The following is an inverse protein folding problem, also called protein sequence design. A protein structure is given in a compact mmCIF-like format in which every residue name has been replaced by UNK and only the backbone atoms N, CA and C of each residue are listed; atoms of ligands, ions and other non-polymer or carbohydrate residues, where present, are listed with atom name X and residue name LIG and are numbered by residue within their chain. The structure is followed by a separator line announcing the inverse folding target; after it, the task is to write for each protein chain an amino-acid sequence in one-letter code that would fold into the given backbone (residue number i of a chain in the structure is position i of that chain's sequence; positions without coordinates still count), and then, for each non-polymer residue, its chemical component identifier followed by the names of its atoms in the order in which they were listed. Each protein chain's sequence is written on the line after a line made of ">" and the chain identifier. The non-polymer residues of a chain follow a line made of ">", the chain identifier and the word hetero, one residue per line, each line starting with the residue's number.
data_IF_569420965537
#
_entry.id   IF_569420965537
#
_cell.length_a   1.000
_cell.length_b   1.000
_cell.length_c   1.000
_cell.angle_alpha   90.00
_cell.angle_beta   90.00
_cell.angle_gamma   90.00
#
_symmetry.space_group_name_H-M   'P 1'
#
loop_
_entity.id
_entity.type
_entity.pdbx_description
1 polymer ?
#
# COMPACT_ATOMS: atom_id res chain seq x y z
N UNK A 1 5.52 -3.70 33.21
CA UNK A 1 5.20 -3.05 32.47
C UNK A 1 3.88 -2.45 31.88
N UNK A 2 2.85 -1.57 32.10
CA UNK A 2 1.61 -1.73 31.58
C UNK A 2 1.77 -1.75 30.18
N UNK A 3 1.03 -2.46 29.58
CA UNK A 3 0.79 -1.91 28.53
C UNK A 3 -0.22 -0.89 28.17
N UNK A 4 0.07 -0.03 27.49
CA UNK A 4 -1.12 1.29 26.88
C UNK A 4 -2.13 0.98 26.67
N UNK A 5 -3.29 1.76 27.30
CA UNK A 5 -4.81 1.45 27.13
C UNK A 5 -5.18 2.03 26.06
N UNK A 6 -5.44 0.87 24.99
CA UNK A 6 -5.92 0.84 23.20
C UNK A 6 -7.57 1.37 24.05
N UNK A 7 -7.64 2.42 23.14
CA UNK A 7 -8.94 3.12 23.44
C UNK A 7 -9.81 3.00 21.96
N UNK A 8 -9.13 2.66 20.74
CA UNK A 8 -9.68 2.10 19.31
C UNK A 8 -10.32 1.07 19.52
N UNK A 9 -10.78 0.54 17.96
CA UNK A 9 -11.26 -0.31 17.77
C UNK A 9 -10.18 -1.75 17.87
N UNK A 10 -10.33 -2.99 18.16
CA UNK A 10 -8.66 -4.05 17.85
C UNK A 10 -9.55 -5.11 17.56
N UNK A 11 -8.77 -5.82 16.38
CA UNK A 11 -9.63 -6.98 15.42
C UNK A 11 -8.19 -7.82 15.29
N UNK A 12 -9.09 -9.52 16.01
CA UNK A 12 -7.58 -9.65 17.25
C UNK A 12 -7.66 -11.15 16.91
N UNK A 13 -6.48 -11.88 15.64
CA UNK A 13 -6.83 -13.56 15.31
C UNK A 13 -8.04 -13.23 14.36
N UNK A 14 -8.89 -12.37 13.49
CA UNK A 14 -9.98 -12.33 12.94
C UNK A 14 -9.62 -13.14 11.63
N UNK A 15 -10.20 -13.81 11.08
CA UNK A 15 -10.52 -14.54 9.72
C UNK A 15 -11.59 -14.46 8.87
N UNK A 16 -11.32 -14.27 7.82
CA UNK A 16 -12.21 -14.38 6.84
C UNK A 16 -11.44 -14.82 5.67
N UNK A 17 -12.47 -15.64 4.52
CA UNK A 17 -12.30 -16.37 3.40
C UNK A 17 -12.32 -15.50 2.58
N UNK A 18 -13.06 -14.31 2.36
CA UNK A 18 -12.83 -13.30 0.94
C UNK A 18 -12.20 -12.11 0.92
N UNK A 19 -12.93 -11.60 2.01
CA UNK A 19 -12.35 -10.07 2.07
C UNK A 19 -12.19 -9.70 3.63
N UNK A 20 -10.82 -8.84 3.57
CA UNK A 20 -10.68 -8.65 4.76
C UNK A 20 -10.92 -9.02 6.44
N UNK A 21 -9.83 -9.78 6.73
CA UNK A 21 -9.59 -10.56 7.95
C UNK A 21 -10.25 -9.76 9.29
N UNK A 22 -10.07 -8.84 9.12
CA UNK A 22 -10.57 -7.46 10.21
C UNK A 22 -11.41 -6.96 9.53
N UNK A 23 -11.55 -6.00 8.63
CA UNK A 23 -12.54 -5.05 8.43
C UNK A 23 -13.04 -5.40 6.31
N UNK A 24 -13.98 -5.44 6.15
CA UNK A 24 -14.61 -5.71 4.95
C UNK A 24 -15.17 -4.58 4.63
N UNK A 25 -15.33 -3.16 3.88
CA UNK A 25 -16.13 -2.43 3.76
C UNK A 25 -16.17 -1.68 2.38
N UNK A 26 -17.68 -1.36 1.69
CA UNK A 26 -17.88 -1.34 0.44
C UNK A 26 -18.19 0.24 0.84
N UNK A 27 -17.53 1.64 0.13
CA UNK A 27 -17.44 2.97 0.08
C UNK A 27 -19.14 3.13 -1.08
N UNK A 28 -20.10 3.77 -0.83
CA UNK A 28 -21.38 4.02 -1.40
C UNK A 28 -21.26 5.71 -1.11
N UNK A 29 -21.87 6.40 -1.50
CA UNK A 29 -21.71 8.13 -2.01
C UNK A 29 -22.10 8.06 -0.32
N UNK A 30 -21.27 9.16 0.21
CA UNK A 30 -21.23 9.30 1.42
C UNK A 30 -20.69 8.71 2.13
N UNK A 31 -19.81 7.97 2.41
CA UNK A 31 -19.43 6.67 2.99
C UNK A 31 -18.49 7.25 3.88
N UNK A 32 -18.22 6.62 5.20
CA UNK A 32 -17.26 7.04 5.82
C UNK A 32 -16.34 6.18 6.45
N UNK A 33 -15.10 6.34 6.79
CA UNK A 33 -14.58 4.92 7.71
C UNK A 33 -13.36 6.28 8.20
N UNK A 34 -13.02 6.29 9.70
CA UNK A 34 -12.29 6.80 10.37
C UNK A 34 -11.52 5.41 11.67
N UNK A 35 -10.98 5.10 11.34
CA UNK A 35 -10.03 4.50 12.21
C UNK A 35 -8.76 5.59 13.04
N UNK A 36 -9.03 6.19 14.58
CA UNK A 36 -8.54 6.42 14.82
C UNK A 36 -8.44 6.33 16.18
N UNK A 37 -7.56 6.98 17.38
CA UNK A 37 -7.47 6.69 18.80
C UNK A 37 -7.22 5.08 19.39
N UNK A 38 -5.99 4.64 18.36
CA UNK A 38 -4.83 3.49 19.15
C UNK A 38 -6.00 2.26 18.32
N UNK A 39 -6.57 2.31 17.50
CA UNK A 39 -6.61 1.00 16.77
C UNK A 39 -5.80 -0.03 16.35
N UNK A 40 -6.31 -1.05 16.44
CA UNK A 40 -5.24 -2.41 16.68
C UNK A 40 -5.75 -3.67 15.38
N UNK A 41 -5.10 -3.93 14.52
CA UNK A 41 -5.33 -5.14 13.54
C UNK A 41 -4.09 -6.18 13.64
N UNK A 42 -4.30 -7.20 14.40
CA UNK A 42 -3.19 -8.08 14.75
C UNK A 42 -3.46 -9.55 14.29
N UNK A 43 -2.74 -10.14 13.58
CA UNK A 43 -2.95 -11.31 13.50
C UNK A 43 -4.38 -11.67 12.57
N UNK A 44 -4.75 -10.67 12.29
CA UNK A 44 -6.09 -11.32 11.16
C UNK A 44 -5.16 -11.78 10.11
N UNK A 45 -6.27 -12.74 9.25
CA UNK A 45 -6.10 -13.43 8.23
C UNK A 45 -7.26 -13.80 6.87
N UNK A 46 -6.57 -13.42 5.91
CA UNK A 46 -7.94 -13.20 4.84
C UNK A 46 -7.48 -14.42 3.95
N UNK A 47 -8.04 -15.34 3.62
CA UNK A 47 -8.01 -16.38 2.28
C UNK A 47 -8.46 -15.38 1.15
N UNK A 48 -8.22 -14.39 0.50
CA UNK A 48 -8.75 -13.21 -0.24
C UNK A 48 -7.61 -12.25 -0.27
N UNK A 49 -8.26 -11.08 -0.31
CA UNK A 49 -7.35 -10.02 -0.15
C UNK A 49 -7.65 -9.04 1.23
N UNK A 50 -7.12 -8.25 1.00
CA UNK A 50 -6.96 -7.63 2.58
C UNK A 50 -7.08 -8.05 3.98
N UNK A 51 -5.74 -9.14 4.29
CA UNK A 51 -5.54 -9.48 5.62
C UNK A 51 -5.93 -8.91 6.91
N UNK A 52 -5.77 -7.69 7.14
CA UNK A 52 -6.31 -6.91 7.87
C UNK A 52 -7.87 -6.38 7.50
N UNK A 53 -7.66 -4.91 5.98
CA UNK A 53 -8.11 -4.16 5.72
C UNK A 53 -8.65 -4.58 4.61
N UNK A 54 -9.86 -5.01 3.80
CA UNK A 54 -10.24 -4.82 2.70
C UNK A 54 -11.11 -3.49 2.32
N UNK A 55 -10.97 -2.87 1.22
CA UNK A 55 -12.13 -1.76 0.54
C UNK A 55 -12.17 -1.26 -0.72
N UNK A 56 -13.77 -1.79 -0.57
CA UNK A 56 -13.65 -1.46 -2.59
C UNK A 56 -14.39 -0.04 -2.75
N UNK A 57 -14.01 1.16 -3.73
CA UNK A 57 -14.38 2.16 -3.39
C UNK A 57 -14.94 2.80 -4.88
N UNK A 58 -15.94 3.32 -4.76
CA UNK A 58 -16.16 4.34 -6.14
C UNK A 58 -15.87 5.51 -5.82
N UNK A 59 -14.50 5.69 -6.71
CA UNK A 59 -13.67 6.98 -6.90
C UNK A 59 -14.12 8.05 -7.22
N UNK A 60 -15.28 7.88 -7.46
CA UNK A 60 -16.43 9.13 -8.69
C UNK A 60 -17.75 9.34 -7.58
N UNK A 61 -17.16 8.92 -6.63
CA UNK A 61 -18.97 9.34 -5.24
C UNK A 61 -17.75 9.86 -3.88
N UNK A 62 -18.24 10.81 -3.46
CA UNK A 62 -18.04 11.47 -2.36
C UNK A 62 -17.56 10.46 -1.20
N UNK A 63 -16.36 10.20 -0.73
CA UNK A 63 -16.20 9.38 0.23
C UNK A 63 -15.02 9.97 1.43
N UNK A 64 -15.03 9.52 2.78
CA UNK A 64 -13.77 9.69 2.91
C UNK A 64 -13.26 8.57 3.61
N UNK A 65 -12.15 8.04 3.59
CA UNK A 65 -11.31 6.60 4.35
C UNK A 65 -10.18 7.34 5.06
N UNK A 66 -9.88 7.84 6.61
CA UNK A 66 -9.05 8.31 7.06
C UNK A 66 -7.99 6.77 7.93
N UNK A 67 -6.92 7.06 7.87
CA UNK A 67 -6.41 5.84 9.33
C UNK A 67 -5.32 6.77 9.95
N UNK A 68 -5.20 7.06 11.00
CA UNK A 68 -4.68 7.85 11.89
C UNK A 68 -4.52 6.82 13.21
N UNK A 69 -3.45 6.93 13.86
CA UNK A 69 -2.47 6.48 15.02
C UNK A 69 -3.49 4.83 15.01
N UNK A 70 -2.85 3.97 13.69
CA UNK A 70 -3.73 3.05 14.13
C UNK A 70 -2.52 2.28 14.06
N UNK A 71 -2.35 0.67 14.09
CA UNK A 71 -1.33 -0.64 14.15
C UNK A 71 -2.27 -1.32 13.46
N UNK A 72 -1.19 -2.01 12.51
CA UNK A 72 -1.64 -3.00 11.68
C UNK A 72 -0.34 -3.87 11.31
N UNK A 73 -0.47 -5.19 12.25
CA UNK A 73 0.25 -6.11 12.53
C UNK A 73 0.61 -7.33 12.54
N UNK A 74 1.17 -7.98 11.74
CA UNK A 74 1.40 -9.43 11.94
C UNK A 74 -0.15 -10.10 11.02
N UNK A 75 -0.53 -9.17 10.15
CA UNK A 75 -1.46 -9.60 9.46
C UNK A 75 -1.59 -10.63 8.22
N UNK A 76 -2.17 -10.88 7.66
CA UNK A 76 -1.94 -12.29 6.68
C UNK A 76 -3.26 -12.26 5.31
N UNK A 77 -2.54 -12.14 4.03
CA UNK A 77 -3.26 -12.16 3.14
C UNK A 77 -2.75 -13.65 1.74
N UNK A 78 -3.94 -14.51 2.29
CA UNK A 78 -3.35 -16.02 1.47
C UNK A 78 -3.81 -16.19 0.20
N UNK A 79 -2.86 -16.55 -0.78
CA UNK A 79 -3.34 -16.86 -2.09
C UNK A 79 -4.58 -18.22 -1.92
N UNK A 80 -5.73 -18.12 -2.46
CA UNK A 80 -6.74 -19.29 -2.90
C UNK A 80 -6.62 -19.50 -3.79
N UNK A 81 -6.12 -21.11 -4.60
CA UNK A 81 -5.92 -21.67 -5.91
C UNK A 81 -7.41 -21.92 -6.25
N UNK A 82 -8.39 -22.10 -5.56
CA UNK A 82 -9.68 -22.64 -6.10
C UNK A 82 -10.21 -21.12 -6.63
N UNK A 83 -10.15 -20.15 -6.05
CA UNK A 83 -10.64 -19.32 -6.65
C UNK A 83 -10.48 -18.38 -7.92
N UNK A 84 -11.43 -18.12 -8.63
CA UNK A 84 -11.10 -17.50 -10.18
C UNK A 84 -10.52 -16.19 -10.38
N UNK A 85 -11.11 -15.38 -9.23
CA UNK A 85 -10.99 -13.89 -9.29
C UNK A 85 -9.02 -14.38 -8.39
N UNK A 86 -8.00 -12.63 -8.65
CA UNK A 86 -7.01 -12.72 -7.82
C UNK A 86 -7.21 -12.75 -6.35
N UNK A 87 -6.41 -13.66 -5.59
CA UNK A 87 -6.55 -13.31 -4.34
C UNK A 87 -4.81 -13.33 -3.53
N UNK A 88 -4.79 -13.38 -2.23
CA UNK A 88 -3.44 -13.29 -1.92
C UNK A 88 -2.44 -11.95 -1.87
N UNK A 89 -3.29 -10.55 -1.99
CA UNK A 89 -2.97 -9.39 -2.20
C UNK A 89 -2.94 -8.35 -0.56
N UNK A 90 -2.29 -7.69 -0.37
CA UNK A 90 -2.77 -6.39 0.23
C UNK A 90 -3.11 -7.31 2.15
N UNK A 91 -1.78 -7.48 2.73
CA UNK A 91 -1.92 -8.08 3.91
C UNK A 91 -2.36 -7.10 5.15
N UNK A 92 -1.79 -5.35 4.78
CA UNK A 92 -2.48 -4.67 5.76
C UNK A 92 -3.79 -4.43 4.93
N UNK A 93 -3.77 -3.43 3.60
CA UNK A 93 -5.12 -3.12 3.19
C UNK A 93 -4.94 -3.49 1.69
N UNK A 94 -5.63 -3.87 1.26
CA UNK A 94 -6.43 -4.31 0.15
C UNK A 94 -7.46 -3.11 -0.53
N UNK A 95 -6.99 -2.13 -1.29
CA UNK A 95 -7.57 -1.17 -2.10
C UNK A 95 -8.28 -1.07 -3.18
N UNK A 96 -9.40 -1.84 -3.60
CA UNK A 96 -9.89 -1.75 -4.99
C UNK A 96 -11.15 -1.03 -5.18
N UNK A 97 -11.41 -0.66 -6.27
CA UNK A 97 -11.90 0.47 -7.33
C UNK A 97 -12.96 0.51 -8.64
N UNK A 98 -13.41 1.33 -8.82
CA UNK A 98 -13.78 1.79 -10.00
C UNK A 98 -14.06 3.76 -10.13
N UNK A 99 -13.99 4.03 -11.21
CA UNK A 99 -13.84 5.63 -11.43
C UNK A 99 -12.24 6.04 -10.98
N UNK A 100 -12.26 7.16 -11.53
CA UNK A 100 -11.39 8.04 -11.49
C UNK A 100 -11.32 8.76 -9.62
N UNK A 101 -10.11 8.85 -9.38
CA UNK A 101 -10.26 9.75 -7.71
C UNK A 101 -9.29 10.88 -8.33
N UNK A 102 -9.98 11.50 -7.45
CA UNK A 102 -9.42 13.13 -7.22
C UNK A 102 -8.76 13.78 -6.27
N UNK A 103 -7.76 13.58 -6.00
CA UNK A 103 -6.81 14.08 -5.31
C UNK A 103 -6.68 15.63 -4.56
N UNK A 104 -8.21 16.25 -5.13
CA UNK A 104 -7.77 17.56 -4.33
C UNK A 104 -9.20 17.32 -3.33
N UNK A 105 -9.67 16.17 -3.23
CA UNK A 105 -10.23 15.80 -2.25
C UNK A 105 -10.14 15.14 -0.69
N UNK A 106 -8.79 14.98 -0.80
CA UNK A 106 -7.91 14.40 0.18
C UNK A 106 -8.61 13.63 1.00
N UNK A 107 -9.95 12.57 0.30
CA UNK A 107 -10.40 11.42 0.81
C UNK A 107 -9.90 10.11 1.02
N UNK A 108 -8.63 10.03 0.71
CA UNK A 108 -7.61 8.83 1.23
C UNK A 108 -6.84 9.85 2.41
N UNK A 109 -6.76 9.05 3.81
CA UNK A 109 -5.45 9.64 4.09
C UNK A 109 -5.12 8.78 5.23
N UNK A 110 -3.51 7.76 5.20
CA UNK A 110 -3.51 6.49 5.55
C UNK A 110 -1.80 7.50 6.38
N UNK A 111 -1.59 8.42 6.40
CA UNK A 111 -0.51 8.66 7.42
C UNK A 111 0.03 8.50 8.96
N UNK A 112 -1.28 8.40 9.37
CA UNK A 112 -0.80 7.71 10.79
C UNK A 112 -0.82 6.29 11.10
N UNK A 113 -1.05 5.61 9.77
CA UNK A 113 -1.02 4.35 9.90
C UNK A 113 0.41 3.98 9.61
N UNK A 114 0.88 2.45 10.67
CA UNK A 114 1.72 1.90 11.38
C UNK A 114 1.52 0.55 10.67
N UNK A 115 2.26 0.08 10.03
CA UNK A 115 1.97 -1.55 9.51
C UNK A 115 3.57 -2.11 10.04
N UNK A 116 3.57 -3.63 10.37
CA UNK A 116 4.44 -4.10 10.84
C UNK A 116 4.43 -6.09 10.95
N UNK A 117 5.23 -6.45 10.04
CA UNK A 117 5.28 -7.59 9.98
C UNK A 117 4.22 -8.54 9.39
N UNK A 118 3.30 -7.74 8.79
CA UNK A 118 2.61 -8.55 7.45
C UNK A 118 3.20 -9.42 6.47
N UNK A 119 2.05 -10.14 6.13
CA UNK A 119 3.07 -10.97 5.07
C UNK A 119 1.96 -11.78 3.67
N UNK A 120 1.65 -11.16 2.04
CA UNK A 120 1.18 -11.01 1.58
C UNK A 120 1.56 -12.12 0.82
N UNK A 121 1.03 -13.55 0.20
CA UNK A 121 1.33 -14.66 -0.62
C UNK A 121 1.76 -13.86 -2.30
N UNK A 122 1.16 -12.99 -2.23
CA UNK A 122 1.47 -12.32 -3.86
C UNK A 122 1.86 -10.71 -4.08
N UNK A 123 2.16 -10.39 -2.86
CA UNK A 123 2.17 -9.16 -3.59
C UNK A 123 1.64 -7.65 -2.39
N UNK A 124 1.87 -6.81 -2.18
CA UNK A 124 1.40 -5.41 -1.24
C UNK A 124 1.60 -6.11 0.21
N UNK A 125 3.02 -6.58 0.70
CA UNK A 125 3.02 -6.17 2.07
C UNK A 125 2.60 -5.39 2.86
N UNK A 126 1.76 -4.37 2.88
CA UNK A 126 1.47 -3.47 3.61
C UNK A 126 0.43 -3.40 3.01
N UNK A 127 0.33 -2.43 1.27
CA UNK A 127 -0.92 -1.65 0.94
C UNK A 127 -0.45 -2.47 -0.68
N UNK A 128 -1.41 -2.96 -1.20
CA UNK A 128 -2.30 -3.12 -2.13
C UNK A 128 -3.37 -2.55 -2.86
N UNK A 129 -2.80 -1.89 -3.91
CA UNK A 129 -4.11 -0.46 -4.84
C UNK A 129 -4.17 -1.18 -5.84
N UNK A 130 -5.26 -1.56 -6.09
CA UNK A 130 -6.01 -1.45 -7.96
C UNK A 130 -7.26 -0.37 -7.69
N UNK A 131 -6.78 0.68 -8.76
CA UNK A 131 -6.84 1.48 -8.42
C UNK A 131 -6.74 2.50 -10.67
N UNK A 132 -7.52 2.78 -11.02
CA UNK A 132 -7.74 3.43 -12.13
C UNK A 132 -6.45 4.83 -12.27
N UNK A 133 -5.69 4.78 -13.37
CA UNK A 133 -4.40 5.61 -13.34
C UNK A 133 -3.79 5.79 -12.24
N UNK A 134 -3.35 4.98 -11.42
CA UNK A 134 -2.76 5.06 -10.00
C UNK A 134 -1.48 5.12 -10.07
N UNK A 135 -0.75 5.02 -11.23
CA UNK A 135 0.66 5.35 -11.65
C UNK A 135 0.65 6.98 -12.36
N UNK A 136 -0.27 7.75 -13.20
CA UNK A 136 0.11 8.71 -13.22
C UNK A 136 -0.17 10.10 -11.65
N UNK A 137 -1.00 9.80 -10.44
CA UNK A 137 -1.11 9.97 -9.60
C UNK A 137 -0.19 9.98 -8.90
N UNK A 138 0.74 8.66 -8.84
CA UNK A 138 2.19 8.80 -8.55
C UNK A 138 3.08 9.73 -8.47
N UNK A 139 3.68 9.58 -10.17
CA UNK A 139 3.89 10.22 -11.01
C UNK A 139 4.05 12.18 -10.70
N UNK A 140 2.70 11.77 -10.61
CA UNK A 140 2.09 13.44 -9.97
C UNK A 140 3.08 13.77 -8.82
N UNK A 141 3.23 13.33 -8.14
CA UNK A 141 3.57 13.14 -6.31
C UNK A 141 2.45 13.64 -5.28
N UNK A 142 0.66 13.56 -5.85
CA UNK A 142 -0.14 13.95 -5.51
C UNK A 142 -0.74 13.18 -4.06
N UNK A 143 -0.80 12.15 -4.37
CA UNK A 143 -0.93 10.83 -3.44
C UNK A 143 0.10 10.22 -2.53
N UNK A 144 1.30 10.49 -2.89
CA UNK A 144 2.59 10.04 -2.12
C UNK A 144 2.46 9.69 -0.63
N UNK A 145 2.03 11.19 -0.32
CA UNK A 145 2.84 11.69 1.14
C UNK A 145 1.14 10.90 2.07
N UNK A 146 -0.16 10.42 1.13
CA UNK A 146 -1.57 10.36 2.14
C UNK A 146 -1.70 8.88 2.09
N UNK A 147 -0.28 7.88 1.20
CA UNK A 147 -0.85 6.59 1.75
C UNK A 147 -0.08 5.73 2.17
N UNK A 148 1.17 6.47 2.17
CA UNK A 148 2.35 5.44 2.63
C UNK A 148 2.54 5.04 3.99
N UNK A 149 2.08 5.38 5.11
CA UNK A 149 1.81 5.20 6.76
C UNK A 149 3.10 5.37 6.75
N UNK A 150 4.06 4.07 7.85
CA UNK A 150 5.21 4.30 8.01
C UNK A 150 6.46 3.74 7.20
N UNK A 151 5.74 3.77 5.71
CA UNK A 151 7.08 3.37 4.51
C UNK A 151 7.81 4.06 4.27
N UNK A 152 9.14 4.13 4.34
CA UNK A 152 10.42 4.49 3.97
C UNK A 152 10.84 4.07 2.65
N UNK A 153 11.01 5.38 1.89
CA UNK A 153 11.99 5.10 0.63
C UNK A 153 13.74 4.87 1.23
N UNK A 154 13.90 4.74 2.51
CA UNK A 154 15.35 4.13 2.51
C UNK A 154 15.62 3.16 3.26
N UNK A 155 14.16 2.53 4.06
CA UNK A 155 14.43 1.22 4.81
C UNK A 155 13.19 0.26 5.04
N UNK A 156 11.93 0.41 3.46
CA UNK A 156 11.04 -0.65 3.44
C UNK A 156 11.21 -1.37 2.13
N UNK A 157 11.05 -2.14 1.92
CA UNK A 157 11.05 -2.96 1.07
C UNK A 157 10.36 -2.40 0.05
N UNK A 158 10.45 -3.09 -1.47
CA UNK A 158 9.09 -2.21 -2.51
C UNK A 158 8.54 -3.18 -2.97
N UNK A 159 8.20 -4.19 -2.22
CA UNK A 159 7.18 -5.34 -2.09
C UNK A 159 5.60 -4.63 -0.73
N UNK A 160 6.35 -3.94 0.34
CA UNK A 160 5.49 -3.25 0.83
C UNK A 160 4.41 -2.44 0.21
N UNK A 161 4.59 -1.98 -0.97
CA UNK A 161 3.70 -1.06 -1.37
C UNK A 161 3.45 -1.35 -3.04
N UNK A 162 2.52 -1.95 -3.34
CA UNK A 162 2.64 -2.70 -4.72
C UNK A 162 0.76 -2.27 -5.09
N UNK A 163 0.87 -2.14 -6.35
CA UNK A 163 -0.20 -1.88 -7.22
C UNK A 163 -0.60 -2.49 -8.78
N UNK A 164 -1.89 -1.86 -8.86
CA UNK A 164 -2.13 -1.66 -10.87
C UNK A 164 -2.96 -1.04 -11.08
N UNK A 165 -2.66 -0.56 -12.46
CA UNK A 165 -3.83 0.74 -12.56
C UNK A 165 -4.47 -0.15 -13.43
N UNK A 166 -5.69 -0.47 -12.81
CA UNK A 166 -6.76 -0.88 -13.21
C UNK A 166 -7.70 -0.91 -12.36
N UNK A 167 -9.34 -1.00 -13.27
CA UNK A 167 -10.70 -1.18 -12.31
C UNK A 167 -10.75 -2.08 -11.70
N UNK A 168 -11.51 -2.40 -10.71
CA UNK A 168 -12.41 -3.35 -9.73
C UNK A 168 -12.78 -4.43 -10.95
N UNK A 169 -13.72 -4.29 -12.24
CA UNK A 169 -13.90 -5.01 -13.03
C UNK A 169 -12.93 -5.96 -14.14
N UNK A 170 -12.14 -4.90 -14.19
CA UNK A 170 -10.86 -5.34 -15.22
C UNK A 170 -9.71 -6.45 -14.23
N UNK A 171 -9.46 -5.67 -12.89
CA UNK A 171 -8.72 -6.88 -12.03
C UNK A 171 -9.14 -8.18 -11.44
N UNK A 172 -10.55 -8.07 -11.55
CA UNK A 172 -11.13 -9.54 -11.02
C UNK A 172 -10.99 -10.42 -12.62
N UNK A 173 -10.91 -9.61 -13.73
CA UNK A 173 -11.21 -11.10 -14.85
C UNK A 173 -9.79 -11.40 -15.47
N UNK A 174 -8.33 -10.70 -14.60
CA UNK A 174 -7.19 -10.84 -14.97
C UNK A 174 -6.81 -12.25 -14.56
N UNK A 175 -6.23 -13.12 -15.00
CA UNK A 175 -5.39 -14.03 -14.72
C UNK A 175 -3.96 -13.90 -14.14
N UNK A 176 -3.60 -14.46 -13.18
CA UNK A 176 -2.35 -14.71 -12.19
C UNK A 176 -1.49 -13.74 -12.77
N UNK A 177 -0.89 -15.16 -14.10
CA UNK A 177 0.21 -14.29 -14.87
C UNK A 177 0.23 -12.99 -15.07
N UNK A 178 -0.88 -12.74 -15.74
CA UNK A 178 -1.74 -11.71 -15.96
C UNK A 178 -1.53 -10.17 -14.98
N UNK A 179 -1.93 -10.52 -13.70
CA UNK A 179 -1.60 -9.53 -12.85
C UNK A 179 0.00 -9.54 -12.06
N UNK A 180 0.76 -10.50 -12.08
CA UNK A 180 2.10 -11.22 -11.93
C UNK A 180 2.78 -9.81 -13.27
N UNK A 181 2.31 -9.66 -14.31
CA UNK A 181 2.80 -8.66 -15.91
C UNK A 181 2.40 -7.21 -15.36
N UNK A 182 1.73 -7.17 -14.79
CA UNK A 182 0.61 -5.92 -14.70
C UNK A 182 1.37 -5.06 -13.26
N UNK A 183 1.35 -5.82 -12.41
CA UNK A 183 1.37 -5.38 -11.09
C UNK A 183 3.00 -4.72 -10.92
N UNK A 184 3.11 -3.65 -10.15
CA UNK A 184 4.76 -2.94 -9.59
C UNK A 184 4.47 -1.87 -8.65
N UNK A 185 5.66 -2.46 -7.78
CA UNK A 185 6.00 -1.36 -6.53
C UNK A 185 6.34 -0.10 -6.98
N UNK A 186 4.52 0.67 -6.51
CA UNK A 186 4.60 1.89 -6.77
C UNK A 186 5.26 3.05 -6.74
N UNK A 187 6.78 2.25 -5.62
CA UNK A 187 7.52 3.32 -5.25
C UNK A 187 8.43 4.10 -6.40
N UNK A 188 8.60 3.45 -7.45
CA UNK A 188 9.03 3.58 -8.85
C UNK A 188 8.74 4.53 -9.09
N UNK A 189 7.11 5.07 -8.80
CA UNK A 189 6.73 6.18 -10.01
C UNK A 189 6.88 7.85 -9.27
N UNK A 190 7.44 7.65 -7.97
CA UNK A 190 7.45 9.13 -7.36
C UNK A 190 8.86 9.00 -6.98
N UNK A 191 9.77 7.97 -7.18
CA UNK A 191 11.59 7.95 -7.20
C UNK A 191 11.60 9.06 -8.02
N UNK A 192 12.14 10.12 -8.04
CA UNK A 192 13.23 10.70 -8.75
C UNK A 192 14.20 9.54 -8.78
N UNK A 193 14.52 8.65 -9.61
CA UNK A 193 15.53 7.78 -9.99
C UNK A 193 16.68 9.66 -9.92
N UNK A 194 17.42 9.40 -8.98
CA UNK A 194 19.14 10.23 -9.56
C UNK A 194 19.54 9.70 -10.17
N UNK A 195 19.23 9.94 -11.32
CA UNK A 195 19.58 9.23 -12.89
C UNK A 195 21.03 10.00 -12.12
N UNK A 196 22.36 9.48 -12.16
CA UNK A 196 23.38 9.74 -12.63
C UNK A 196 23.91 10.01 -13.93
N UNK A 197 24.16 11.70 -14.22
CA UNK A 197 23.85 11.54 -15.44
C UNK A 197 25.41 11.97 -15.89
N UNK A 198 26.31 11.55 -14.69
CA UNK A 198 28.07 12.13 -14.94
C UNK A 198 28.55 11.46 -13.54
N UNK A 199 29.58 10.37 -14.28
CA UNK A 199 30.31 10.11 -12.19
C UNK A 199 31.98 10.34 -13.43
N UNK A 200 32.47 11.20 -12.45
CA UNK A 200 33.95 11.71 -12.56
C UNK A 200 34.95 11.02 -11.65
N UNK A 201 35.97 10.13 -11.99
CA UNK A 201 37.05 9.92 -11.12
C UNK A 201 38.33 10.46 -11.40
N UNK A 202 38.66 11.33 -10.90
CA UNK A 202 40.13 11.65 -10.83
C UNK A 202 41.33 11.51 -9.97
N UNK A 203 42.43 10.67 -10.23
CA UNK A 203 43.15 10.18 -9.92
C UNK A 203 44.64 11.36 -9.79
N UNK A 204 44.52 11.95 -8.45
CA UNK A 204 45.65 12.80 -8.42
C UNK A 204 46.70 12.01 -7.40
N UNK A 205 47.92 11.51 -8.03
CA UNK A 205 48.78 10.85 -6.84
C UNK A 205 49.94 12.06 -6.54
N UNK A 206 49.48 13.02 -6.26
CA UNK A 206 50.06 13.72 -5.89
C UNK A 206 49.61 14.95 -4.29
N UNK A 207 48.61 14.31 -4.38
CA UNK A 207 47.36 14.78 -2.85
C UNK A 207 47.60 13.63 -2.00
N UNK A 208 47.27 14.40 -0.59
CA UNK A 208 46.89 13.09 0.56
C UNK A 208 45.96 12.09 0.21
N UNK A 209 45.10 12.91 -0.73
CA UNK A 209 43.72 12.24 -1.29
C UNK A 209 43.43 11.82 -2.58
N UNK A 210 43.88 11.16 -2.80
CA UNK A 210 44.38 10.86 -4.17
C UNK A 210 43.52 10.75 -5.26
N UNK A 211 42.12 9.90 -4.84
CA UNK A 211 41.19 9.60 -5.46
C UNK A 211 40.07 10.55 -4.92
N UNK A 212 39.01 11.67 -6.05
CA UNK A 212 38.46 11.87 -5.79
C UNK A 212 37.07 11.54 -7.07
N UNK A 213 36.19 11.26 -6.48
CA UNK A 213 34.92 11.05 -7.15
C UNK A 213 34.10 11.63 -7.07
N UNK A 214 33.55 12.38 -8.19
CA UNK A 214 32.37 13.28 -7.95
C UNK A 214 31.28 12.77 -8.87
N UNK A 215 29.90 12.75 -8.16
CA UNK A 215 28.77 12.22 -8.82
C UNK A 215 27.47 13.13 -9.18
N UNK A 216 26.97 13.47 -10.31
CA UNK A 216 26.02 14.63 -10.92
C UNK A 216 24.93 13.67 -11.15
N UNK A 217 23.91 14.32 -10.53
CA UNK A 217 22.60 13.76 -10.80
C UNK A 217 21.68 14.97 -11.29
#
# INVERSE_FOLDING_TARGET
>A
MNSPVKNGGQFINCIASIYGGGISVLFANNSKLILDKLCEFSQCVCFGCGGAIYANINYSLPFQFNISNTLIQDCEAKADTIQTSPTGYGDGIFLIGTGDYDPSTESLDFRGMNLNGNFADCGGQSLYVVMPNIIELFESGLIREYIGGNYSDYYSDFEEIEGISADQITFNSLSLESVQQQQAPLQQYWVYISILTKVTATLNISDDNPLQINLEG
#
